data_IF_927010671328
#
_entry.id   IF_927010671328
#
_cell.length_a   1.000
_cell.length_b   1.000
_cell.length_c   1.000
_cell.angle_alpha   90.00
_cell.angle_beta   90.00
_cell.angle_gamma   90.00
#
_symmetry.space_group_name_H-M   'P 1'
#
loop_
_entity.id
_entity.type
_entity.pdbx_description
1 polymer ?
#
# COMPACT_ATOMS: atom_id res chain seq x y z
N UNK A 1 -33.99 26.63 19.06
CA UNK A 1 -35.38 27.10 18.46
C UNK A 1 -34.92 27.55 16.82
N UNK A 2 -34.24 28.78 16.99
CA UNK A 2 -33.96 29.53 15.65
C UNK A 2 -33.67 28.31 14.55
N UNK A 3 -32.57 27.49 14.42
CA UNK A 3 -32.48 26.29 13.20
C UNK A 3 -33.84 25.86 12.78
N UNK A 4 -34.99 25.59 13.32
CA UNK A 4 -35.58 24.72 12.96
C UNK A 4 -36.83 25.44 12.00
N UNK A 5 -37.17 26.47 12.56
CA UNK A 5 -38.39 27.51 11.75
C UNK A 5 -37.72 28.01 10.69
N UNK A 6 -36.01 28.27 10.35
CA UNK A 6 -35.13 28.50 9.44
C UNK A 6 -35.34 27.19 8.13
N UNK A 7 -35.25 26.08 8.63
CA UNK A 7 -35.77 25.03 7.71
C UNK A 7 -37.26 24.83 7.35
N UNK A 8 -38.10 25.19 8.34
CA UNK A 8 -39.45 25.34 7.85
C UNK A 8 -39.81 25.84 6.75
N UNK A 9 -39.49 27.22 7.13
CA UNK A 9 -39.78 28.31 5.85
C UNK A 9 -38.56 28.24 4.17
N UNK A 10 -37.60 27.46 4.68
CA UNK A 10 -37.34 27.40 3.73
C UNK A 10 -37.85 26.15 2.69
N UNK A 11 -38.38 25.59 3.20
CA UNK A 11 -39.45 23.79 2.83
C UNK A 11 -40.76 24.27 2.49
N UNK A 12 -41.16 25.36 3.00
CA UNK A 12 -42.55 26.07 2.96
C UNK A 12 -42.66 27.07 1.68
N UNK A 13 -41.52 27.59 1.16
CA UNK A 13 -40.79 28.68 -0.09
C UNK A 13 -41.03 27.46 -1.08
N UNK A 14 -40.07 26.53 -1.07
CA UNK A 14 -39.62 25.68 -2.32
C UNK A 14 -41.17 24.56 -2.61
N UNK A 15 -41.40 24.57 -1.60
CA UNK A 15 -42.96 23.67 -2.06
C UNK A 15 -44.04 24.59 -2.18
N UNK A 16 -44.21 25.98 -2.37
CA UNK A 16 -45.07 27.09 -3.30
C UNK A 16 -44.75 26.75 -4.48
N UNK A 17 -42.90 27.16 -4.28
CA UNK A 17 -42.63 27.34 -6.12
C UNK A 17 -43.10 26.58 -6.93
N UNK A 18 -43.02 25.34 -6.47
CA UNK A 18 -43.21 23.98 -7.32
C UNK A 18 -44.40 23.72 -7.62
N UNK A 19 -45.56 23.90 -6.87
CA UNK A 19 -46.70 24.00 -6.73
C UNK A 19 -47.11 25.47 -8.54
N UNK A 20 -46.42 26.43 -8.54
CA UNK A 20 -47.14 27.24 -9.01
C UNK A 20 -46.28 26.92 -10.21
N UNK A 21 -45.47 26.22 -10.85
CA UNK A 21 -45.03 25.86 -11.98
C UNK A 21 -45.70 25.21 -13.11
N UNK A 22 -45.69 26.07 -14.38
CA UNK A 22 -45.98 25.28 -15.61
C UNK A 22 -45.83 23.51 -15.76
N UNK A 23 -46.69 23.44 -16.29
CA UNK A 23 -46.42 21.86 -17.02
C UNK A 23 -45.24 21.41 -17.75
N UNK A 24 -45.32 22.71 -18.41
CA UNK A 24 -43.27 22.75 -19.27
C UNK A 24 -42.31 22.67 -18.41
N UNK A 25 -42.41 23.14 -17.33
CA UNK A 25 -41.44 23.34 -16.32
C UNK A 25 -41.43 22.08 -15.64
N UNK A 26 -42.27 21.15 -15.15
CA UNK A 26 -42.34 20.32 -14.57
C UNK A 26 -41.67 19.15 -15.04
N UNK A 27 -42.24 18.93 -16.47
CA UNK A 27 -41.58 18.30 -17.52
C UNK A 27 -39.99 18.53 -17.71
N UNK A 28 -39.76 19.45 -17.97
CA UNK A 28 -38.26 19.97 -17.98
C UNK A 28 -37.54 19.70 -16.82
N UNK A 29 -37.73 19.88 -15.44
CA UNK A 29 -37.44 19.45 -14.13
C UNK A 29 -37.32 17.48 -14.19
N UNK A 30 -38.31 16.62 -14.46
CA UNK A 30 -37.97 15.15 -14.55
C UNK A 30 -36.92 14.81 -15.60
N UNK A 31 -36.74 15.84 -16.89
CA UNK A 31 -35.90 14.91 -17.84
C UNK A 31 -34.32 15.96 -17.03
N UNK A 32 -34.38 16.62 -16.69
CA UNK A 32 -33.07 16.84 -16.21
C UNK A 32 -32.73 15.84 -15.06
N UNK A 33 -33.44 15.59 -14.29
CA UNK A 33 -33.24 14.59 -12.85
C UNK A 33 -33.06 13.45 -13.63
N UNK A 34 -33.34 12.93 -14.02
CA UNK A 34 -33.43 11.53 -15.38
C UNK A 34 -32.16 11.83 -15.60
N UNK A 35 -31.68 12.84 -16.75
CA UNK A 35 -30.26 12.56 -17.17
C UNK A 35 -28.98 12.73 -15.91
N UNK A 36 -29.50 13.82 -14.26
CA UNK A 36 -28.22 13.26 -13.51
C UNK A 36 -28.79 12.33 -13.07
N UNK A 37 -29.55 11.35 -12.67
CA UNK A 37 -29.87 9.78 -12.53
C UNK A 37 -28.77 8.87 -13.31
N UNK A 38 -29.24 9.08 -14.71
CA UNK A 38 -28.53 7.86 -15.37
C UNK A 38 -27.11 8.49 -15.45
N UNK A 39 -26.57 10.04 -15.47
CA UNK A 39 -24.87 10.44 -15.56
C UNK A 39 -24.50 9.59 -14.34
N UNK A 40 -25.10 9.67 -13.08
CA UNK A 40 -24.49 9.26 -11.65
C UNK A 40 -24.40 7.80 -12.10
N UNK A 41 -25.18 6.59 -12.23
CA UNK A 41 -25.67 5.44 -12.86
C UNK A 41 -24.18 5.06 -13.60
N UNK A 42 -24.11 5.87 -14.53
CA UNK A 42 -23.24 5.59 -15.88
C UNK A 42 -21.77 6.09 -14.95
N UNK A 43 -21.25 6.63 -13.91
CA UNK A 43 -20.21 6.97 -13.67
C UNK A 43 -19.81 5.35 -12.55
N UNK A 44 -21.10 5.60 -11.41
CA UNK A 44 -20.75 4.41 -10.93
C UNK A 44 -20.47 3.19 -11.52
N UNK A 45 -21.14 2.37 -12.59
CA UNK A 45 -20.74 1.60 -13.81
C UNK A 45 -19.56 1.47 -14.16
N UNK A 46 -18.93 2.47 -14.59
CA UNK A 46 -17.34 2.88 -14.89
C UNK A 46 -16.55 2.90 -13.88
N UNK A 47 -16.97 3.51 -12.41
CA UNK A 47 -16.04 3.03 -11.47
C UNK A 47 -16.08 1.58 -10.60
N UNK A 48 -16.78 0.94 -11.41
CA UNK A 48 -17.40 -0.67 -10.49
C UNK A 48 -16.03 -1.31 -11.53
N UNK A 49 -16.27 -1.15 -13.21
CA UNK A 49 -15.46 -1.71 -14.11
C UNK A 49 -14.01 -1.48 -14.27
N UNK A 50 -13.35 -0.37 -13.78
CA UNK A 50 -12.04 0.12 -13.23
C UNK A 50 -11.92 -0.87 -12.35
N UNK A 51 -12.06 -1.17 -11.20
CA UNK A 51 -11.95 -1.44 -9.91
C UNK A 51 -11.86 -2.91 -9.83
N UNK A 52 -12.79 -3.96 -10.72
CA UNK A 52 -12.86 -4.96 -11.38
C UNK A 52 -11.50 -5.58 -11.96
N UNK A 53 -11.39 -4.45 -12.81
CA UNK A 53 -10.14 -4.57 -13.96
C UNK A 53 -8.99 -4.78 -12.85
N UNK A 54 -8.26 -3.33 -12.31
CA UNK A 54 -7.67 -3.19 -11.00
C UNK A 54 -7.15 -4.57 -10.21
N UNK A 55 -8.45 -5.29 -10.20
CA UNK A 55 -8.14 -6.44 -8.98
C UNK A 55 -7.96 -7.59 -9.30
N UNK A 56 -8.55 -8.05 -10.95
CA UNK A 56 -7.82 -8.80 -11.89
C UNK A 56 -6.68 -9.12 -12.30
N UNK A 57 -6.13 -7.45 -12.31
CA UNK A 57 -4.50 -7.00 -13.06
C UNK A 57 -3.68 -7.34 -11.62
N UNK A 58 -3.94 -6.89 -10.55
CA UNK A 58 -3.49 -7.55 -8.70
C UNK A 58 -3.52 -8.49 -8.79
N UNK A 59 -4.49 -9.79 -9.31
CA UNK A 59 -4.59 -10.89 -8.93
C UNK A 59 -3.68 -11.74 -10.01
N UNK A 60 -3.32 -11.20 -11.21
CA UNK A 60 -2.31 -11.71 -12.09
C UNK A 60 -1.21 -11.60 -11.72
N UNK A 61 -0.74 -10.19 -11.40
CA UNK A 61 0.68 -9.66 -10.96
C UNK A 61 0.97 -10.95 -9.47
N UNK A 62 0.04 -10.42 -8.95
CA UNK A 62 0.60 -11.79 -7.20
C UNK A 62 1.29 -12.94 -7.84
N UNK A 63 0.61 -13.98 -8.89
CA UNK A 63 1.55 -14.86 -9.03
C UNK A 63 3.13 -14.34 -9.44
N UNK A 64 3.11 -13.71 -10.22
CA UNK A 64 3.93 -13.30 -10.65
C UNK A 64 5.37 -12.57 -9.51
N UNK A 65 4.62 -11.96 -8.77
CA UNK A 65 5.39 -11.26 -7.49
C UNK A 65 5.88 -12.80 -6.28
N UNK A 66 4.82 -13.21 -6.16
CA UNK A 66 5.46 -14.30 -6.08
C UNK A 66 6.17 -15.22 -6.60
N UNK A 67 6.58 -15.39 -7.42
CA UNK A 67 7.50 -16.18 -7.97
C UNK A 67 8.99 -15.94 -7.65
N UNK A 68 9.13 -14.28 -7.77
CA UNK A 68 10.46 -13.42 -7.99
C UNK A 68 10.22 -13.45 -6.44
N UNK A 69 9.92 -13.74 -5.65
CA UNK A 69 10.12 -13.38 -4.10
C UNK A 69 10.66 -15.06 -3.81
N UNK A 70 10.42 -15.73 -4.43
CA UNK A 70 10.88 -17.17 -4.65
C UNK A 70 12.14 -17.30 -5.30
N UNK A 71 11.91 -16.67 -6.02
CA UNK A 71 13.26 -17.11 -7.04
C UNK A 71 14.68 -16.28 -6.62
N UNK A 72 14.22 -14.78 -5.72
CA UNK A 72 15.12 -14.02 -5.00
C UNK A 72 15.74 -15.04 -4.13
N UNK A 73 14.75 -15.35 -3.07
CA UNK A 73 15.10 -16.25 -2.24
C UNK A 73 16.27 -17.11 -2.51
N UNK A 74 15.87 -17.91 -3.76
CA UNK A 74 17.03 -19.42 -4.22
C UNK A 74 18.68 -18.07 -4.87
N UNK A 75 18.38 -17.45 -5.20
CA UNK A 75 19.51 -16.40 -5.88
C UNK A 75 20.45 -16.27 -4.87
N UNK A 76 19.31 -15.19 -4.01
CA UNK A 76 20.61 -14.48 -3.11
C UNK A 76 21.43 -15.28 -1.95
N UNK A 77 20.34 -17.06 -1.78
CA UNK A 77 21.11 -17.53 -0.52
C UNK A 77 20.05 -17.35 0.48
N UNK A 78 19.41 -16.34 0.29
CA UNK A 78 18.54 -15.90 1.54
C UNK A 78 17.60 -16.83 2.05
N UNK A 79 17.72 -16.85 4.21
CA UNK A 79 17.03 -17.84 4.76
C UNK A 79 15.52 -17.18 4.32
N UNK A 80 15.17 -16.19 4.34
CA UNK A 80 13.89 -15.75 4.34
C UNK A 80 13.86 -14.65 3.46
N UNK A 81 12.69 -13.79 2.37
CA UNK A 81 12.48 -12.72 1.61
C UNK A 81 10.80 -12.41 1.67
N UNK A 82 10.63 -11.13 2.08
CA UNK A 82 10.13 -10.57 2.45
C UNK A 82 9.36 -9.60 1.55
N UNK A 83 8.57 -9.09 0.22
CA UNK A 83 7.99 -8.61 0.24
C UNK A 83 6.97 -7.64 0.98
N UNK A 84 7.17 -6.33 1.18
CA UNK A 84 6.42 -5.68 2.26
C UNK A 84 5.89 -4.38 1.30
N UNK A 85 4.30 -4.17 1.42
CA UNK A 85 4.07 -2.83 0.58
C UNK A 85 3.73 -1.87 1.65
N UNK A 86 3.70 -0.64 0.91
CA UNK A 86 3.23 0.57 1.81
C UNK A 86 1.70 0.61 1.15
N UNK A 87 1.46 1.08 2.39
CA UNK A 87 -0.24 1.54 2.00
C UNK A 87 -0.76 2.63 3.37
N UNK A 88 -2.08 3.37 2.65
CA UNK A 88 -2.89 4.24 3.70
C UNK A 88 -3.40 3.15 4.56
N UNK A 89 -3.19 3.85 5.56
CA UNK A 89 -3.97 3.45 7.55
C UNK A 89 -5.13 4.20 7.01
N UNK A 90 -5.88 4.35 8.40
CA UNK A 90 -6.70 5.30 8.91
C UNK A 90 -6.20 6.31 9.55
N UNK A 91 -6.67 7.60 9.10
CA UNK A 91 -5.81 9.09 10.05
C UNK A 91 -6.28 9.27 10.84
N UNK A 92 -5.93 9.97 11.77
CA UNK A 92 -5.90 10.26 13.07
C UNK A 92 -6.81 11.30 13.37
N UNK A 93 -6.92 11.84 14.75
CA UNK A 93 -7.87 12.77 14.56
C UNK A 93 -8.18 14.11 14.28
N UNK A 94 -6.86 14.26 13.84
CA UNK A 94 -6.69 15.49 13.22
C UNK A 94 -6.33 15.18 11.58
N UNK A 95 -7.32 14.03 10.66
CA UNK A 95 -7.42 13.71 9.42
C UNK A 95 -5.94 13.76 8.73
N UNK A 96 -5.02 13.22 9.35
CA UNK A 96 -3.51 12.96 8.59
C UNK A 96 -3.62 11.60 8.39
N UNK A 97 -3.16 10.71 7.20
CA UNK A 97 -3.09 9.87 7.30
C UNK A 97 -1.97 8.85 7.89
N UNK A 98 -2.35 7.93 8.53
CA UNK A 98 -1.12 6.54 8.83
C UNK A 98 -0.58 5.69 7.91
N UNK A 99 0.23 6.34 7.52
CA UNK A 99 1.10 5.34 6.86
C UNK A 99 1.44 4.02 7.33
N UNK A 100 1.02 2.76 6.47
CA UNK A 100 1.67 2.03 7.06
C UNK A 100 2.23 1.17 6.20
N UNK A 101 2.69 0.09 6.64
CA UNK A 101 3.15 -1.70 5.75
C UNK A 101 2.73 -2.86 6.12
N UNK A 102 2.97 -3.58 5.39
CA UNK A 102 2.18 -5.06 5.51
C UNK A 102 2.94 -5.85 4.74
N UNK A 103 3.50 -7.19 5.03
CA UNK A 103 4.16 -8.09 4.23
C UNK A 103 2.97 -8.87 3.44
N UNK A 104 2.94 -8.82 2.32
CA UNK A 104 2.33 -9.42 0.81
C UNK A 104 2.81 -10.74 0.96
N UNK A 105 4.11 -10.76 0.64
CA UNK A 105 4.80 -12.30 -0.27
C UNK A 105 5.72 -12.49 0.81
N UNK A 106 5.82 -13.72 0.98
CA UNK A 106 6.91 -14.26 2.08
C UNK A 106 7.19 -15.65 1.19
N UNK A 107 8.51 -16.03 1.23
CA UNK A 107 9.52 -16.93 1.04
C UNK A 107 10.73 -17.18 2.17
N UNK A 108 10.38 -18.15 2.53
CA UNK A 108 11.18 -19.17 3.79
C UNK A 108 11.70 -20.20 3.48
N UNK A 109 13.04 -20.69 4.13
CA UNK A 109 13.29 -22.05 3.86
C UNK A 109 13.18 -22.59 5.52
N UNK A 110 12.88 -23.93 5.28
CA UNK A 110 12.49 -24.97 6.16
C UNK A 110 13.36 -24.31 7.30
N UNK A 111 14.69 -24.19 7.56
CA UNK A 111 15.72 -24.22 8.51
C UNK A 111 14.94 -22.65 9.51
N UNK A 112 14.02 -21.84 8.43
CA UNK A 112 13.60 -20.81 9.65
C UNK A 112 12.55 -21.03 10.11
N UNK A 113 11.73 -22.20 9.70
CA UNK A 113 10.46 -22.83 10.55
C UNK A 113 9.20 -22.18 10.55
N UNK A 114 9.06 -21.41 9.92
CA UNK A 114 7.91 -20.70 10.36
C UNK A 114 7.49 -19.39 9.68
N UNK A 115 6.65 -18.55 9.35
CA UNK A 115 5.82 -17.79 8.76
C UNK A 115 6.07 -16.82 9.43
N UNK A 116 5.94 -15.24 9.25
CA UNK A 116 6.25 -14.24 9.75
C UNK A 116 5.31 -13.06 9.72
N UNK A 117 4.69 -13.26 8.26
CA UNK A 117 3.65 -12.11 7.13
C UNK A 117 2.79 -12.13 8.03
N UNK A 118 2.10 -12.78 9.30
CA UNK A 118 0.96 -11.86 9.97
C UNK A 118 1.24 -11.30 10.86
N UNK A 119 2.62 -11.33 11.73
CA UNK A 119 3.29 -10.63 12.14
C UNK A 119 3.79 -8.91 11.92
N UNK A 120 3.30 -8.97 10.74
CA UNK A 120 3.89 -7.82 10.12
C UNK A 120 2.95 -6.86 8.86
N UNK A 121 1.29 -6.92 9.64
CA UNK A 121 0.29 -6.89 9.07
C UNK A 121 -0.40 -5.47 9.51
N UNK A 122 -0.45 -4.21 8.68
CA UNK A 122 -1.35 -3.17 9.11
C UNK A 122 -0.07 -2.22 10.22
N UNK A 123 1.17 -2.31 9.93
CA UNK A 123 2.23 -1.97 10.95
C UNK A 123 2.65 -0.56 11.05
N UNK A 124 2.79 0.48 11.39
CA UNK A 124 2.09 2.16 11.61
C UNK A 124 4.03 2.08 11.15
N UNK A 125 4.47 2.94 10.10
CA UNK A 125 5.58 3.09 9.99
C UNK A 125 6.36 4.25 10.62
N UNK A 126 6.01 4.74 11.20
CA UNK A 126 6.53 5.88 12.49
C UNK A 126 6.93 4.63 13.55
N UNK A 127 6.41 3.70 13.87
CA UNK A 127 7.15 2.73 14.61
C UNK A 127 8.17 2.11 14.53
N UNK A 128 8.63 1.92 13.03
CA UNK A 128 9.86 1.31 12.80
C UNK A 128 10.81 2.48 12.03
N UNK A 129 11.65 2.77 12.94
CA UNK A 129 12.69 4.26 12.41
C UNK A 129 13.47 3.68 11.37
N UNK A 130 14.02 2.48 11.43
CA UNK A 130 14.78 1.50 10.39
C UNK A 130 13.87 1.93 8.49
N UNK A 131 12.93 2.34 8.87
CA UNK A 131 12.24 2.15 7.53
C UNK A 131 12.05 3.37 6.75
N UNK A 132 12.57 4.83 8.02
CA UNK A 132 12.76 5.69 7.64
C UNK A 132 14.18 6.36 6.66
N UNK A 133 15.00 5.71 7.95
CA UNK A 133 16.76 5.35 7.55
C UNK A 133 16.35 4.59 5.97
N UNK A 134 15.94 3.53 5.79
CA UNK A 134 16.09 2.88 4.53
C UNK A 134 15.60 4.08 3.54
N UNK A 135 14.79 4.49 3.62
CA UNK A 135 14.28 5.92 2.49
C UNK A 135 14.98 6.81 2.29
N UNK A 136 16.07 7.43 3.05
CA UNK A 136 16.79 8.18 2.87
C UNK A 136 17.96 7.55 1.72
N UNK A 137 18.24 6.43 1.55
CA UNK A 137 19.58 5.46 1.36
C UNK A 137 19.18 4.42 0.16
N UNK A 138 17.90 4.14 -0.02
CA UNK A 138 17.08 3.63 -0.94
C UNK A 138 17.74 1.70 -0.38
N UNK A 139 18.81 1.54 -0.12
CA UNK A 139 19.36 0.04 0.52
C UNK A 139 19.44 0.23 1.87
N UNK A 140 19.26 -0.48 2.48
CA UNK A 140 19.92 -0.86 3.99
C UNK A 140 20.78 -2.25 3.61
N UNK A 141 21.91 -2.39 4.62
CA UNK A 141 22.22 -3.44 4.86
C UNK A 141 22.89 -3.46 6.59
N UNK A 142 22.39 -5.19 7.45
CA UNK A 142 23.91 -4.55 8.24
C UNK A 142 23.49 -5.95 9.56
N UNK A 143 24.03 -6.06 10.21
CA UNK A 143 24.27 -6.75 11.12
C UNK A 143 22.87 -6.24 12.37
N UNK A 144 22.25 -7.17 12.60
CA UNK A 144 21.00 -7.04 13.20
C UNK A 144 21.17 -6.77 14.52
N UNK A 145 22.18 -7.50 15.46
CA UNK A 145 22.60 -6.89 16.49
C UNK A 145 23.59 -5.84 17.01
N UNK A 146 24.42 -5.24 16.06
CA UNK A 146 25.06 -4.42 15.98
C UNK A 146 24.13 -2.91 15.30
N UNK A 147 24.55 -3.38 14.40
CA UNK A 147 24.03 -1.89 13.23
C UNK A 147 22.34 -2.02 13.51
N UNK A 148 21.43 -2.48 13.59
CA UNK A 148 20.29 -2.62 13.20
C UNK A 148 19.65 -1.98 14.51
N UNK A 149 20.37 -2.89 15.46
CA UNK A 149 19.72 -2.43 17.18
C UNK A 149 20.41 -0.79 17.25
N UNK A 150 20.95 0.02 16.42
CA UNK A 150 21.89 1.51 16.62
C UNK A 150 20.25 2.06 16.37
N UNK A 151 19.74 1.46 15.08
CA UNK A 151 18.79 2.11 14.56
C UNK A 151 17.33 1.86 14.72
N UNK A 152 17.10 0.63 14.91
CA UNK A 152 15.63 0.38 15.39
C UNK A 152 15.70 -0.74 16.20
N UNK A 153 16.00 -0.38 17.61
CA UNK A 153 16.04 -1.40 18.62
C UNK A 153 14.98 -2.56 18.95
N UNK A 154 13.93 -2.04 18.49
CA UNK A 154 12.42 -2.74 18.65
C UNK A 154 12.31 -4.11 17.71
N UNK A 155 12.73 -3.47 16.55
CA UNK A 155 13.00 -4.34 15.48
C UNK A 155 14.09 -5.58 15.37
N UNK A 156 14.71 -4.73 15.72
CA UNK A 156 16.22 -5.71 16.23
C UNK A 156 15.73 -6.85 16.65
N UNK A 157 15.15 -6.86 18.06
CA UNK A 157 15.14 -7.54 19.07
C UNK A 157 14.07 -8.92 18.41
N UNK A 158 13.17 -8.36 17.72
CA UNK A 158 12.58 -9.48 16.86
C UNK A 158 13.36 -10.05 16.27
N UNK A 159 13.75 -9.72 14.84
CA UNK A 159 14.58 -10.37 14.05
C UNK A 159 15.62 -11.42 14.83
N UNK A 160 16.02 -11.03 15.85
CA UNK A 160 17.08 -12.33 17.29
C UNK A 160 16.05 -13.18 17.44
N UNK A 161 15.06 -12.81 17.99
CA UNK A 161 14.54 -13.67 18.47
C UNK A 161 13.70 -14.80 17.48
N UNK A 162 14.20 -14.48 15.87
CA UNK A 162 13.43 -15.52 15.21
C UNK A 162 14.75 -16.18 14.82
N UNK A 163 16.17 -15.46 15.09
CA UNK A 163 17.53 -16.53 15.15
C UNK A 163 18.19 -15.57 13.59
N UNK A 164 17.57 -14.35 13.51
CA UNK A 164 18.40 -13.53 12.22
C UNK A 164 19.59 -13.08 12.76
N UNK A 165 20.35 -12.92 11.78
CA UNK A 165 21.77 -12.46 12.37
C UNK A 165 22.24 -11.14 11.59
N UNK A 166 22.13 -11.15 9.91
CA UNK A 166 21.73 -9.76 8.62
C UNK A 166 20.86 -9.74 8.12
N UNK A 167 20.73 -8.84 7.72
CA UNK A 167 19.26 -8.15 6.67
C UNK A 167 19.62 -7.25 5.84
N UNK A 168 19.45 -7.50 4.67
CA UNK A 168 19.40 -6.39 3.56
C UNK A 168 17.57 -6.38 3.18
N UNK A 169 18.04 -4.31 3.01
CA UNK A 169 16.73 -4.67 3.03
C UNK A 169 17.06 -3.17 1.51
N UNK A 170 15.74 -3.48 0.16
CA UNK A 170 15.76 -2.50 -0.80
C UNK A 170 14.63 -1.64 -0.88
N UNK A 171 14.38 -0.78 -1.17
CA UNK A 171 13.50 0.31 -1.22
C UNK A 171 12.91 0.00 -2.59
N UNK A 172 11.53 -0.19 -2.74
CA UNK A 172 10.92 -0.69 -3.80
C UNK A 172 10.38 0.79 -4.60
N UNK A 173 11.04 1.33 -5.56
CA UNK A 173 10.62 3.04 -6.26
C UNK A 173 10.23 2.79 -7.32
N UNK A 174 8.98 3.43 -7.96
CA UNK A 174 8.37 3.10 -9.30
C UNK A 174 8.94 4.14 -9.92
N UNK A 175 8.68 4.24 -11.90
CA UNK A 175 9.13 4.88 -12.08
C UNK A 175 8.72 6.96 -11.91
N UNK A 176 7.81 6.53 -11.39
CA UNK A 176 7.40 8.54 -11.00
C UNK A 176 8.16 8.62 -9.59
N UNK A 177 9.09 7.66 -9.23
CA UNK A 177 9.90 7.98 -7.55
C UNK A 177 9.28 7.90 -6.55
N UNK A 178 8.30 7.36 -6.67
CA UNK A 178 7.02 6.91 -5.68
C UNK A 178 7.68 5.80 -5.04
N UNK A 179 7.80 5.20 -3.44
CA UNK A 179 7.60 4.52 -2.82
C UNK A 179 6.63 3.77 -2.51
N UNK A 180 6.93 2.46 -3.24
CA UNK A 180 5.55 1.67 -3.17
C UNK A 180 5.36 0.33 -1.85
N UNK A 181 7.35 0.44 -1.67
CA UNK A 181 7.19 -0.89 -0.67
C UNK A 181 8.72 -1.23 -0.43
N UNK A 182 9.01 -2.36 0.57
CA UNK A 182 10.45 -2.83 -0.01
C UNK A 182 10.78 -4.33 -0.10
N UNK A 183 11.70 -5.23 -0.48
CA UNK A 183 12.39 -5.76 -0.09
C UNK A 183 13.14 -6.37 1.03
N UNK A 184 12.94 -7.33 1.62
CA UNK A 184 13.83 -7.65 3.08
C UNK A 184 14.41 -8.62 2.72
N UNK A 185 15.82 -8.84 2.92
CA UNK A 185 16.34 -10.40 2.54
C UNK A 185 16.59 -10.64 4.31
N UNK A 186 16.66 -11.61 4.54
CA UNK A 186 16.99 -12.37 5.82
C UNK A 186 17.66 -13.41 6.15
N UNK A 187 19.24 -13.40 7.01
CA UNK A 187 19.90 -14.41 7.30
C UNK A 187 19.96 -14.92 8.61
N UNK A 188 20.40 -16.10 8.50
CA UNK A 188 20.49 -16.51 9.81
C UNK A 188 22.41 -16.65 10.17
N UNK A 189 23.02 -16.67 8.74
CA UNK A 189 24.15 -16.81 8.86
C UNK A 189 24.49 -15.89 8.11
N UNK A 190 25.22 -15.01 8.40
CA UNK A 190 26.21 -14.01 7.53
C UNK A 190 27.07 -14.18 6.31
N UNK A 191 27.93 -15.09 7.26
CA UNK A 191 29.31 -16.21 5.97
C UNK A 191 28.95 -16.39 4.94
N UNK A 192 27.45 -16.70 4.02
CA UNK A 192 26.73 -17.65 3.32
C UNK A 192 26.67 -16.30 2.07
N UNK A 193 27.23 -15.04 2.61
CA UNK A 193 26.39 -13.58 1.47
C UNK A 193 27.63 -13.22 0.98
N UNK A 194 27.42 -13.30 -0.59
CA UNK A 194 28.29 -12.39 -1.79
C UNK A 194 27.53 -11.29 -2.04
N UNK A 195 27.77 -10.34 -1.17
CA UNK A 195 27.23 -8.90 -0.98
C UNK A 195 27.02 -8.57 -2.21
N UNK A 196 28.35 -8.37 -3.56
CA UNK A 196 27.92 -8.03 -4.50
C UNK A 196 27.08 -8.55 -5.64
N UNK A 197 26.74 -9.35 -5.29
CA UNK A 197 25.81 -10.73 -6.55
C UNK A 197 24.58 -10.39 -5.68
N UNK A 198 24.33 -10.07 -4.36
CA UNK A 198 23.06 -10.20 -3.56
C UNK A 198 22.48 -8.88 -4.19
N UNK A 199 23.67 -7.70 -4.06
CA UNK A 199 22.90 -6.45 -4.37
C UNK A 199 22.63 -6.56 -5.76
N UNK A 200 23.08 -6.83 -6.85
CA UNK A 200 22.49 -6.89 -8.03
C UNK A 200 21.08 -7.87 -8.12
N UNK A 201 21.32 -8.48 -7.98
CA UNK A 201 19.65 -9.48 -7.77
C UNK A 201 18.60 -8.87 -7.14
N UNK A 202 18.83 -8.20 -6.02
CA UNK A 202 18.16 -7.64 -4.92
C UNK A 202 17.63 -5.81 -5.92
N UNK A 203 18.53 -5.72 -6.22
CA UNK A 203 18.35 -4.29 -6.95
C UNK A 203 17.06 -4.70 -8.84
N UNK A 204 17.88 -5.55 -9.06
CA UNK A 204 16.63 -6.02 -10.12
C UNK A 204 15.38 -6.47 -10.10
N UNK A 205 15.25 -7.23 -8.89
CA UNK A 205 13.90 -7.69 -8.31
C UNK A 205 12.86 -6.48 -7.41
N UNK A 206 13.61 -5.38 -7.08
CA UNK A 206 13.03 -4.76 -7.04
C UNK A 206 12.62 -3.70 -7.96
N UNK A 207 13.26 -3.51 -8.84
CA UNK A 207 12.74 -2.89 -10.03
C UNK A 207 11.71 -3.60 -10.65
N UNK A 208 11.46 -5.16 -10.93
CA UNK A 208 10.52 -6.10 -11.55
C UNK A 208 9.30 -6.11 -10.44
N UNK A 209 9.47 -5.62 -9.02
CA UNK A 209 8.21 -5.80 -8.12
C UNK A 209 7.71 -4.18 -8.57
N UNK A 210 8.34 -3.19 -8.41
CA UNK A 210 7.80 -1.54 -8.88
C UNK A 210 7.03 -1.87 -10.33
N UNK A 211 7.53 -2.75 -11.09
CA UNK A 211 6.47 -2.50 -12.54
C UNK A 211 5.25 -3.23 -12.16
N UNK A 212 5.18 -4.60 -11.70
CA UNK A 212 4.31 -5.50 -11.48
C UNK A 212 3.23 -5.04 -10.19
N UNK A 213 3.91 -3.59 -8.94
CA UNK A 213 2.68 -2.86 -8.12
C UNK A 213 2.56 -1.59 -9.21
N UNK A 214 2.55 -1.11 -9.73
CA UNK A 214 2.78 0.23 -10.47
C UNK A 214 1.00 -0.42 -11.34
N UNK A 215 1.56 -1.58 -12.14
CA UNK A 215 0.18 -2.20 -13.06
C UNK A 215 -1.10 -2.15 -12.05
N UNK A 216 -0.86 -2.44 -10.82
CA UNK A 216 -2.06 -1.96 -9.97
C UNK A 216 -2.49 -0.73 -9.33
N UNK A 217 -3.36 0.34 -9.89
CA UNK A 217 -2.93 1.72 -9.57
C UNK A 217 -3.29 2.03 -8.26
N UNK A 218 -3.90 1.05 -7.32
CA UNK A 218 -4.06 1.58 -5.99
C UNK A 218 -2.79 1.46 -4.82
N UNK A 219 -1.47 0.78 -5.39
CA UNK A 219 -0.81 -0.02 -4.47
C UNK A 219 0.26 1.16 -4.14
N UNK A 220 0.51 2.40 -5.05
CA UNK A 220 1.58 3.24 -4.70
C UNK A 220 0.78 5.06 -4.94
N UNK A 221 0.34 5.45 -3.89
CA UNK A 221 0.40 7.07 -3.47
C UNK A 221 -0.70 8.34 -4.14
N UNK A 222 -0.96 7.41 -5.34
CA UNK A 222 -1.91 8.30 -5.78
C UNK A 222 -3.43 8.98 -5.26
N UNK A 223 -3.35 8.18 -4.02
CA UNK A 223 -4.33 9.03 -3.00
C UNK A 223 -4.24 10.27 -2.74
N UNK A 224 -2.62 10.67 -2.64
CA UNK A 224 -2.43 11.84 -1.98
C UNK A 224 -2.56 13.30 -2.73
N UNK A 225 -3.70 12.97 -4.05
CA UNK A 225 -3.55 14.20 -4.80
C UNK A 225 -4.90 14.76 -4.71
N UNK A 226 -5.54 14.37 -4.14
CA UNK A 226 -7.71 14.43 -4.34
C UNK A 226 -7.55 15.28 -2.81
N UNK A 227 -6.77 15.80 -2.19
CA UNK A 227 -6.95 16.74 -1.07
C UNK A 227 -5.98 17.83 -0.94
#
# INVERSE_FOLDING_TARGET
>A
MKNIKDAIDVSGSTITKIASMTWKQVLTFFVVILIILGAVETQLIIQQQIHDYEMNMRLQNSAALNSLVVQLMYEAKADRVLLAEYHNGSSNVSGIPFLKWSVTFESFRDEVGFSVANDYQLQQITLYPFITHIGENYLYRGYVETELKEIDKSYAYKLLSHGIEYIIVSQIVNDKGSKCGMLILEYTDASVIDEFNVKQKLHRASQECAALLTLSKHSCGESLKLF
#
